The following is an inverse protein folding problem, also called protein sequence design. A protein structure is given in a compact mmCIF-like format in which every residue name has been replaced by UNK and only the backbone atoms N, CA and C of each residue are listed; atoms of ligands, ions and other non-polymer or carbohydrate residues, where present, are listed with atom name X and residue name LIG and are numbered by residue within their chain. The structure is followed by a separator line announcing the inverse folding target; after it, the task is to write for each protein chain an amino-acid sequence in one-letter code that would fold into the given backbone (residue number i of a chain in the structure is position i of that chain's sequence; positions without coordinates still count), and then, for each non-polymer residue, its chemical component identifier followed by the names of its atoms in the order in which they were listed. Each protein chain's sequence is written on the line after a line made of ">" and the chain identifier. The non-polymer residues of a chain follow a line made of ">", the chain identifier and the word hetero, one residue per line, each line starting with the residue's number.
data_IF_080679458323
#
_entry.id   IF_080679458323
#
_cell.length_a   1.000
_cell.length_b   1.000
_cell.length_c   1.000
_cell.angle_alpha   90.00
_cell.angle_beta   90.00
_cell.angle_gamma   90.00
#
_symmetry.space_group_name_H-M   'P 1'
#
loop_
_entity.id
_entity.type
_entity.pdbx_description
1 polymer ?
#
# COMPACT_ATOMS: atom_id res chain seq x y z
N UNK A 1 -4.43 -10.03 55.11
CA UNK A 1 -4.88 -10.03 54.71
C UNK A 1 -5.16 -11.28 53.63
N UNK A 2 -5.66 -12.62 54.60
CA UNK A 2 -5.92 -13.67 54.46
C UNK A 2 -7.35 -14.25 54.50
N UNK A 3 -8.31 -13.73 54.68
CA UNK A 3 -9.44 -13.75 54.50
C UNK A 3 -10.60 -13.93 53.32
N UNK A 4 -10.61 -13.57 52.43
CA UNK A 4 -11.02 -13.36 51.21
C UNK A 4 -10.66 -14.66 50.55
N UNK A 5 -9.77 -15.69 50.65
CA UNK A 5 -9.53 -16.60 49.99
C UNK A 5 -10.05 -17.91 50.09
N UNK A 6 -10.82 -17.72 51.55
CA UNK A 6 -11.53 -19.08 51.98
C UNK A 6 -13.04 -18.69 51.76
N UNK A 7 -13.69 -17.89 51.95
CA UNK A 7 -15.22 -17.80 51.18
C UNK A 7 -15.06 -17.92 49.52
N UNK A 8 -14.39 -17.82 49.20
CA UNK A 8 -14.38 -17.84 47.26
C UNK A 8 -14.55 -19.66 46.98
N UNK A 9 -13.49 -20.16 47.99
CA UNK A 9 -13.68 -21.79 47.87
C UNK A 9 -14.33 -22.20 48.32
N UNK A 10 -15.48 -21.79 49.38
CA UNK A 10 -16.34 -22.66 50.01
C UNK A 10 -17.56 -22.15 48.98
N UNK A 11 -17.68 -20.75 48.04
CA UNK A 11 -19.01 -20.72 47.11
C UNK A 11 -18.58 -21.57 46.14
N UNK A 12 -17.59 -22.20 45.37
CA UNK A 12 -17.18 -23.29 44.34
C UNK A 12 -17.77 -25.01 44.53
N UNK A 13 -17.28 -24.71 45.96
CA UNK A 13 -17.55 -26.43 46.26
C UNK A 13 -18.95 -26.67 46.81
N UNK A 14 -20.03 -25.46 46.55
CA UNK A 14 -21.48 -26.14 46.93
C UNK A 14 -22.17 -26.02 45.63
N UNK A 15 -21.64 -26.27 44.76
CA UNK A 15 -22.69 -26.75 43.28
C UNK A 15 -22.06 -27.68 42.64
N UNK A 16 -21.05 -28.40 43.06
CA UNK A 16 -20.71 -29.77 42.54
C UNK A 16 -21.12 -31.25 43.22
N UNK A 17 -22.22 -31.36 44.16
CA UNK A 17 -22.53 -32.02 44.58
C UNK A 17 -24.25 -32.49 44.17
N UNK A 18 -24.49 -32.78 42.31
CA UNK A 18 -25.21 -33.98 42.45
C UNK A 18 -25.42 -34.17 40.96
N UNK A 19 -24.22 -35.49 40.85
CA UNK A 19 -24.93 -36.55 40.04
C UNK A 19 -24.14 -36.64 38.28
N UNK A 20 -22.42 -36.84 38.85
CA UNK A 20 -22.10 -38.37 37.94
C UNK A 20 -21.91 -37.54 36.29
N UNK A 21 -20.18 -37.63 36.30
CA UNK A 21 -20.15 -38.47 35.34
C UNK A 21 -19.54 -38.00 33.97
N UNK A 22 -17.76 -37.65 33.27
CA UNK A 22 -17.47 -37.56 31.79
C UNK A 22 -16.89 -35.72 32.12
N UNK A 23 -15.65 -35.79 32.32
CA UNK A 23 -14.44 -34.88 31.31
C UNK A 23 -14.75 -35.18 29.94
N UNK A 24 -14.77 -34.20 29.05
CA UNK A 24 -13.71 -34.03 27.93
C UNK A 24 -13.76 -32.47 27.26
N UNK A 25 -12.39 -31.73 27.33
CA UNK A 25 -12.31 -30.31 26.61
C UNK A 25 -13.78 -30.02 25.63
N UNK A 26 -13.86 -28.87 26.01
CA UNK A 26 -15.32 -28.63 25.16
C UNK A 26 -14.22 -27.52 23.55
N UNK A 27 -14.42 -28.61 22.68
CA UNK A 27 -14.36 -28.37 21.19
C UNK A 27 -15.95 -27.88 20.95
N UNK A 28 -16.31 -26.73 20.51
CA UNK A 28 -17.54 -26.40 19.88
C UNK A 28 -17.52 -26.49 18.44
N UNK A 29 -18.29 -27.64 18.66
CA UNK A 29 -19.01 -27.65 17.22
C UNK A 29 -20.48 -27.88 17.41
N UNK A 30 -20.60 -26.89 16.72
CA UNK A 30 -22.57 -26.78 16.75
C UNK A 30 -22.81 -27.47 15.40
N UNK A 31 -23.55 -28.75 15.42
CA UNK A 31 -24.04 -29.20 14.46
C UNK A 31 -25.22 -29.33 14.56
N UNK A 32 -26.17 -28.25 13.41
CA UNK A 32 -28.15 -28.42 13.99
C UNK A 32 -28.02 -29.15 12.68
N UNK A 33 -28.72 -30.30 13.49
CA UNK A 33 -29.64 -31.24 12.69
C UNK A 33 -31.29 -30.78 12.30
N UNK A 34 -31.41 -30.12 10.82
CA UNK A 34 -33.20 -30.48 10.65
C UNK A 34 -32.76 -31.10 9.66
N UNK A 35 -33.85 -32.52 9.50
CA UNK A 35 -34.27 -32.88 8.34
C UNK A 35 -35.59 -32.88 8.50
N UNK A 36 -36.03 -32.51 7.17
CA UNK A 36 -37.30 -31.97 6.63
C UNK A 36 -37.19 -31.39 5.10
N UNK A 37 -37.48 -32.54 4.57
CA UNK A 37 -38.42 -31.97 2.82
C UNK A 37 -37.56 -31.42 1.87
N UNK A 38 -37.31 -32.37 0.39
CA UNK A 38 -36.44 -31.68 -0.64
C UNK A 38 -36.91 -30.52 -1.09
N UNK A 39 -36.22 -29.16 -1.45
CA UNK A 39 -36.36 -28.82 -2.65
C UNK A 39 -35.30 -28.50 -3.13
N UNK A 40 -34.47 -29.13 -4.45
CA UNK A 40 -33.24 -28.63 -4.86
C UNK A 40 -33.69 -27.16 -5.63
N UNK A 41 -33.61 -26.26 -5.13
CA UNK A 41 -33.81 -24.99 -6.10
C UNK A 41 -32.15 -25.06 -6.13
N UNK A 42 -31.91 -25.13 -7.87
CA UNK A 42 -30.90 -24.20 -8.08
C UNK A 42 -30.91 -22.96 -8.31
N UNK A 43 -30.90 -21.97 -7.19
CA UNK A 43 -31.39 -20.95 -7.12
C UNK A 43 -29.51 -20.16 -7.76
N UNK A 44 -29.53 -19.67 -8.64
CA UNK A 44 -28.45 -18.80 -9.34
C UNK A 44 -28.54 -17.63 -8.20
N UNK A 45 -27.39 -17.52 -7.04
CA UNK A 45 -27.59 -16.27 -5.93
C UNK A 45 -28.05 -15.07 -7.05
N UNK A 46 -29.22 -14.65 -6.29
CA UNK A 46 -29.71 -13.76 -6.65
C UNK A 46 -29.09 -12.11 -6.48
N UNK A 47 -28.86 -11.23 -8.30
CA UNK A 47 -27.90 -10.18 -7.76
C UNK A 47 -28.53 -9.16 -7.26
N UNK A 48 -27.89 -8.44 -6.57
CA UNK A 48 -28.55 -7.00 -5.95
C UNK A 48 -27.82 -5.58 -6.22
N UNK A 49 -28.25 -4.79 -6.59
CA UNK A 49 -27.79 -3.60 -6.21
C UNK A 49 -27.43 -3.00 -4.76
N UNK A 50 -26.61 -2.21 -5.16
CA UNK A 50 -25.72 -1.90 -3.83
C UNK A 50 -25.31 -0.58 -4.25
N UNK A 51 -25.18 0.61 -3.08
CA UNK A 51 -24.11 1.90 -2.95
C UNK A 51 -23.23 1.78 -1.91
N UNK A 52 -21.96 1.89 -1.98
CA UNK A 52 -20.77 1.68 -1.13
C UNK A 52 -19.98 2.50 -1.57
N UNK A 53 -19.26 2.48 -0.23
CA UNK A 53 -17.61 3.28 -0.61
C UNK A 53 -16.33 1.76 -0.30
N UNK A 54 -15.83 2.13 -1.41
CA UNK A 54 -14.36 0.84 -1.26
C UNK A 54 -13.33 1.28 -0.48
N UNK A 55 -13.29 0.32 0.17
CA UNK A 55 -12.03 0.84 1.42
C UNK A 55 -11.03 -0.17 1.02
N UNK A 56 -10.12 0.27 1.42
CA UNK A 56 -8.73 -0.76 1.43
C UNK A 56 -8.33 -1.22 2.83
N UNK A 57 -8.44 -2.79 3.07
CA UNK A 57 -8.32 -3.54 4.50
C UNK A 57 -6.78 -3.68 4.47
N UNK A 58 -5.91 -3.63 5.42
CA UNK A 58 -4.79 -3.87 5.77
C UNK A 58 -4.77 -5.34 6.25
N UNK A 59 -5.08 -6.68 5.85
CA UNK A 59 -4.74 -7.42 6.15
C UNK A 59 -4.48 -8.67 5.01
N UNK A 60 -3.63 -9.62 5.67
CA UNK A 60 -3.25 -10.61 4.71
C UNK A 60 -2.60 -10.12 3.29
N UNK A 61 -1.58 -9.05 3.07
CA UNK A 61 -1.14 -8.40 2.15
C UNK A 61 -1.70 -6.97 1.49
N UNK A 62 -2.84 -7.11 1.80
CA UNK A 62 -3.94 -5.60 1.29
C UNK A 62 -4.81 -6.11 0.40
N UNK A 63 -5.98 -5.65 0.81
CA UNK A 63 -7.04 -5.75 -0.43
C UNK A 63 -8.11 -4.75 -0.14
N UNK A 64 -8.99 -4.39 -1.58
CA UNK A 64 -9.93 -3.47 -1.55
C UNK A 64 -11.72 -4.09 -1.56
N UNK A 65 -12.19 -3.85 -0.47
CA UNK A 65 -13.42 -4.29 0.00
C UNK A 65 -14.53 -3.35 -0.36
N UNK A 66 -15.83 -3.34 -0.56
CA UNK A 66 -16.86 -2.42 -0.46
C UNK A 66 -17.64 -2.20 0.82
N UNK A 67 -17.47 -0.88 1.74
CA UNK A 67 -18.53 -1.06 2.77
C UNK A 67 -19.67 -0.11 2.04
N UNK A 68 -21.15 -0.83 2.14
CA UNK A 68 -22.51 -0.59 1.86
C UNK A 68 -22.72 0.51 2.42
N UNK A 69 -23.58 1.72 2.09
CA UNK A 69 -24.42 2.42 2.90
C UNK A 69 -25.30 2.24 3.78
N UNK A 70 -26.13 0.46 4.19
CA UNK A 70 -26.55 0.06 4.66
C UNK A 70 -25.43 -0.78 5.92
N UNK A 71 -23.87 -0.19 5.41
CA UNK A 71 -22.93 -0.99 6.46
C UNK A 71 -22.67 -2.88 6.55
N UNK A 72 -23.04 -3.80 5.11
CA UNK A 72 -22.39 -4.34 4.90
C UNK A 72 -21.04 -4.55 3.99
N UNK A 73 -20.35 -5.69 4.62
CA UNK A 73 -19.14 -5.56 4.10
C UNK A 73 -18.95 -6.86 2.36
N UNK A 74 -18.00 -6.06 1.60
CA UNK A 74 -18.71 -7.01 0.18
C UNK A 74 -17.11 -7.35 -0.28
N UNK A 75 -16.64 -8.66 -0.11
CA UNK A 75 -15.72 -8.88 -1.00
C UNK A 75 -15.36 -9.14 -2.46
N UNK A 76 -15.00 -7.88 -3.08
CA UNK A 76 -15.47 -7.94 -4.93
C UNK A 76 -14.01 -9.04 -5.29
N UNK A 77 -14.54 -9.45 -6.07
CA UNK A 77 -13.53 -10.86 -6.58
C UNK A 77 -12.83 -10.32 -8.29
N UNK A 78 -13.02 -8.83 -8.18
CA UNK A 78 -12.91 -8.77 -10.04
C UNK A 78 -13.00 -7.02 -10.03
N UNK A 79 -13.29 -6.44 -9.12
CA UNK A 79 -13.27 -4.65 -8.85
C UNK A 79 -12.30 -4.64 -9.61
N UNK A 80 -12.47 -3.70 -10.53
CA UNK A 80 -11.73 -3.17 -11.84
C UNK A 80 -10.59 -2.45 -11.47
N UNK A 81 -9.21 -2.38 -11.30
CA UNK A 81 -8.67 -1.47 -10.40
C UNK A 81 -8.63 0.02 -10.47
N UNK A 82 -9.41 0.80 -11.81
CA UNK A 82 -9.85 2.37 -11.60
C UNK A 82 -10.64 2.35 -11.08
N UNK A 83 -11.37 1.39 -9.41
CA UNK A 83 -12.31 1.55 -8.48
C UNK A 83 -11.50 1.13 -7.66
N UNK A 84 -10.31 0.72 -7.60
CA UNK A 84 -9.60 0.33 -6.35
C UNK A 84 -9.04 2.01 -5.60
N UNK A 85 -10.03 2.80 -5.01
CA UNK A 85 -9.36 3.79 -4.58
C UNK A 85 -10.07 4.18 -3.45
N UNK A 86 -9.50 3.97 -2.02
CA UNK A 86 -9.96 4.16 -0.84
C UNK A 86 -10.68 5.16 -0.61
N UNK A 87 -11.79 4.94 0.09
CA UNK A 87 -13.04 6.36 0.07
C UNK A 87 -13.51 6.60 -1.54
N UNK A 88 -13.85 5.63 -2.69
CA UNK A 88 -14.28 6.20 -3.84
C UNK A 88 -15.64 5.82 -3.56
N UNK A 89 -16.69 6.62 -3.34
CA UNK A 89 -18.18 6.05 -3.87
C UNK A 89 -18.96 5.66 -4.92
N UNK A 90 -19.32 4.39 -4.53
CA UNK A 90 -19.72 3.65 -5.71
C UNK A 90 -21.07 2.85 -6.03
N UNK A 91 -21.58 3.21 -7.05
CA UNK A 91 -22.78 2.35 -7.18
C UNK A 91 -22.46 0.77 -7.89
N UNK A 92 -23.19 -0.32 -7.80
CA UNK A 92 -23.00 -1.11 -9.16
C UNK A 92 -24.16 -2.31 -8.49
N UNK A 93 -24.45 -3.62 -8.87
CA UNK A 93 -24.76 -4.56 -9.14
C UNK A 93 -23.83 -6.01 -8.52
N UNK A 94 -24.12 -6.42 -7.62
CA UNK A 94 -23.05 -7.74 -7.00
C UNK A 94 -24.07 -8.95 -6.75
N UNK A 95 -23.17 -10.02 -7.31
CA UNK A 95 -23.73 -11.42 -7.24
C UNK A 95 -23.03 -12.59 -6.19
N UNK A 96 -23.40 -12.55 -5.03
CA UNK A 96 -22.69 -13.32 -3.81
C UNK A 96 -22.01 -14.75 -4.82
N UNK A 97 -20.86 -15.15 -4.31
CA UNK A 97 -19.94 -16.43 -4.55
C UNK A 97 -20.11 -17.50 -3.98
N UNK A 98 -20.99 -17.96 -3.71
CA UNK A 98 -21.32 -19.04 -2.37
C UNK A 98 -20.34 -20.18 -2.80
N UNK A 99 -19.87 -20.44 -3.63
CA UNK A 99 -19.00 -21.65 -4.45
C UNK A 99 -17.69 -21.74 -3.79
N UNK A 100 -17.47 -20.31 -3.52
CA UNK A 100 -15.98 -19.95 -3.09
C UNK A 100 -15.74 -19.37 -1.02
N UNK A 101 -14.60 -20.21 -0.95
CA UNK A 101 -14.34 -19.78 0.77
C UNK A 101 -12.94 -19.03 0.50
N UNK A 102 -12.93 -17.70 1.28
CA UNK A 102 -12.11 -16.57 1.37
C UNK A 102 -11.04 -16.95 2.48
N UNK A 103 -10.05 -17.08 2.03
CA UNK A 103 -8.53 -16.97 3.02
C UNK A 103 -9.03 -15.86 3.85
N UNK A 104 -9.61 -14.87 3.63
CA UNK A 104 -9.79 -13.38 4.05
C UNK A 104 -10.83 -13.18 4.73
N UNK A 105 -10.96 -13.21 6.52
CA UNK A 105 -12.14 -13.59 6.93
C UNK A 105 -12.49 -11.60 7.51
N UNK A 106 -13.19 -11.53 6.64
CA UNK A 106 -13.61 -10.51 5.97
C UNK A 106 -14.62 -10.58 5.11
N UNK A 107 -15.65 -9.58 5.33
CA UNK A 107 -16.84 -9.15 4.26
C UNK A 107 -16.99 -10.67 3.20
N UNK A 108 -18.76 -10.66 2.66
CA UNK A 108 -19.06 -11.43 1.36
C UNK A 108 -18.71 -11.44 0.54
N UNK A 109 -18.11 -12.29 -0.14
CA UNK A 109 -17.48 -12.44 -1.33
C UNK A 109 -18.65 -12.28 -2.68
N UNK A 110 -17.90 -11.35 -3.34
CA UNK A 110 -19.42 -10.90 -4.40
C UNK A 110 -18.76 -10.75 -5.79
N UNK A 111 -18.53 -10.78 -6.86
CA UNK A 111 -18.96 -10.78 -7.92
C UNK A 111 -19.10 -8.88 -8.45
N UNK A 112 -18.57 -8.28 -8.90
CA UNK A 112 -19.46 -7.03 -9.07
C UNK A 112 -19.62 -6.80 -10.41
N UNK A 113 -20.99 -5.97 -11.08
CA UNK A 113 -21.08 -5.53 -12.06
C UNK A 113 -21.45 -4.47 -12.65
N UNK A 114 -21.95 -3.57 -13.61
CA UNK A 114 -22.15 -2.60 -13.32
C UNK A 114 -21.55 -1.17 -12.56
N UNK A 115 -20.60 -1.22 -12.21
CA UNK A 115 -20.15 -0.48 -11.21
C UNK A 115 -19.65 1.15 -11.98
N UNK A 116 -20.02 1.87 -11.08
CA UNK A 116 -19.95 3.48 -11.48
C UNK A 116 -19.71 4.46 -10.30
N UNK A 117 -18.87 5.41 -10.23
CA UNK A 117 -18.53 6.14 -9.48
C UNK A 117 -20.13 7.11 -9.21
N UNK A 118 -20.17 7.91 -7.82
CA UNK A 118 -21.10 8.18 -7.70
C UNK A 118 -21.38 9.52 -7.50
N UNK A 119 -19.78 10.55 -7.59
CA UNK A 119 -19.80 11.87 -7.80
C UNK A 119 -19.31 12.55 -8.91
N UNK A 120 -20.32 13.23 -9.27
CA UNK A 120 -19.43 14.29 -10.15
C UNK A 120 -20.88 14.56 -11.66
N UNK A 121 -21.58 13.89 -12.40
CA UNK A 121 -22.60 14.63 -13.12
C UNK A 121 -22.67 13.48 -14.31
N UNK A 122 -23.56 13.15 -15.05
CA UNK A 122 -24.60 12.58 -15.97
C UNK A 122 -23.35 12.12 -17.23
N UNK A 123 -23.76 10.56 -17.49
CA UNK A 123 -22.83 10.13 -18.50
C UNK A 123 -24.16 9.13 -18.91
N UNK A 124 -24.83 9.99 -20.17
CA UNK A 124 -26.29 9.51 -20.60
C UNK A 124 -25.05 8.92 -21.73
N UNK A 125 -25.10 7.39 -22.16
CA UNK A 125 -24.84 6.39 -22.52
C UNK A 125 -25.19 6.75 -24.17
N UNK A 126 -24.34 7.12 -25.39
CA UNK A 126 -24.51 6.48 -26.51
C UNK A 126 -23.50 6.73 -27.73
N UNK A 127 -22.55 5.71 -28.14
CA UNK A 127 -22.41 5.50 -29.76
C UNK A 127 -21.03 5.61 -29.89
N UNK A 128 -20.30 5.06 -30.54
CA UNK A 128 -18.65 4.71 -31.07
C UNK A 128 -18.51 5.64 -32.79
N UNK A 129 -17.00 5.55 -33.00
CA UNK A 129 -16.93 6.02 -33.77
C UNK A 129 -16.72 7.82 -34.39
N UNK A 130 -15.68 8.44 -34.11
CA UNK A 130 -14.44 8.79 -35.59
C UNK A 130 -13.43 9.57 -34.64
N UNK A 131 -12.50 9.00 -35.39
CA UNK A 131 -10.91 9.66 -34.78
C UNK A 131 -10.57 11.12 -35.25
N UNK A 132 -10.51 11.89 -34.39
CA UNK A 132 -9.70 13.39 -34.71
C UNK A 132 -8.92 13.00 -33.00
N UNK A 133 -7.45 13.61 -33.38
CA UNK A 133 -6.43 14.18 -32.82
C UNK A 133 -6.23 15.52 -32.14
N UNK A 134 -7.31 15.57 -30.75
CA UNK A 134 -7.22 16.57 -30.18
C UNK A 134 -6.80 16.14 -28.85
N UNK A 135 -5.46 16.85 -28.05
CA UNK A 135 -4.84 16.33 -26.29
C UNK A 135 -6.39 16.51 -25.66
N UNK A 136 -7.14 16.23 -24.83
CA UNK A 136 -8.21 16.69 -24.21
C UNK A 136 -8.12 17.57 -23.43
N UNK A 137 -8.47 18.77 -23.42
CA UNK A 137 -9.03 19.26 -22.13
C UNK A 137 -9.51 18.94 -21.01
N UNK A 138 -8.59 18.57 -19.85
CA UNK A 138 -9.35 17.62 -18.69
C UNK A 138 -10.61 18.62 -17.97
N UNK A 139 -11.40 17.68 -18.00
CA UNK A 139 -12.61 18.57 -17.09
C UNK A 139 -12.55 18.33 -15.73
N UNK A 140 -13.30 18.88 -14.72
CA UNK A 140 -13.34 18.99 -13.52
C UNK A 140 -13.69 17.98 -12.74
N UNK A 141 -14.14 16.65 -13.42
CA UNK A 141 -14.39 15.16 -12.63
C UNK A 141 -13.28 14.56 -13.18
N UNK A 142 -12.23 14.98 -14.29
CA UNK A 142 -10.82 13.87 -14.19
C UNK A 142 -9.94 14.42 -13.09
N UNK A 143 -9.24 14.85 -12.11
CA UNK A 143 -9.16 14.52 -10.89
C UNK A 143 -8.26 13.01 -10.51
N UNK A 144 -9.88 12.65 -10.28
CA UNK A 144 -9.96 11.46 -10.00
C UNK A 144 -9.18 9.77 -10.89
N UNK A 145 -9.91 10.15 -12.35
CA UNK A 145 -9.35 9.42 -13.58
C UNK A 145 -7.43 9.27 -12.92
N UNK A 146 -6.49 10.54 -13.04
CA UNK A 146 -5.96 11.43 -12.95
C UNK A 146 -4.68 10.97 -11.94
N UNK A 147 -5.40 10.80 -10.59
CA UNK A 147 -4.80 10.60 -9.45
C UNK A 147 -4.89 8.45 -9.44
N UNK A 148 -6.25 8.33 -10.13
CA UNK A 148 -5.91 6.31 -10.04
C UNK A 148 -5.12 6.01 -10.88
N UNK A 149 -4.76 6.79 -11.96
CA UNK A 149 -3.78 5.71 -12.95
C UNK A 149 -2.28 6.49 -12.30
N UNK A 150 -1.80 7.11 -11.90
CA UNK A 150 -0.71 7.55 -11.46
C UNK A 150 -0.41 7.00 -10.48
N UNK A 151 -1.39 6.86 -9.29
CA UNK A 151 -1.10 6.17 -8.05
C UNK A 151 -1.00 4.55 -8.34
N UNK A 152 -1.67 3.84 -9.08
CA UNK A 152 -1.41 2.57 -9.83
C UNK A 152 -0.39 2.44 -10.43
N UNK A 153 -0.07 3.35 -11.27
CA UNK A 153 1.10 3.03 -11.92
C UNK A 153 2.65 3.14 -10.97
N UNK A 154 2.11 4.24 -9.78
CA UNK A 154 3.70 4.35 -8.71
C UNK A 154 3.40 2.64 -7.97
N UNK A 155 2.41 2.49 -7.46
CA UNK A 155 2.26 1.13 -6.76
C UNK A 155 2.50 -0.20 -7.87
N UNK A 156 2.35 -0.22 -9.03
CA UNK A 156 3.45 -1.10 -9.79
C UNK A 156 4.62 -1.19 -10.21
N UNK A 157 5.09 0.00 -10.16
CA UNK A 157 6.56 0.40 -9.77
C UNK A 157 7.01 0.05 -8.24
N UNK A 158 6.67 0.27 -7.56
CA UNK A 158 7.10 -0.33 -6.29
C UNK A 158 6.89 -1.74 -6.07
N UNK A 159 5.66 -2.18 -6.44
CA UNK A 159 5.66 -3.90 -6.76
C UNK A 159 6.96 -4.39 -7.76
N UNK A 160 7.22 -3.98 -8.65
CA UNK A 160 8.34 -4.65 -9.38
C UNK A 160 9.73 -4.59 -8.78
N UNK A 161 9.61 -3.24 -8.72
CA UNK A 161 10.93 -3.47 -7.75
C UNK A 161 10.99 -4.47 -6.24
N UNK A 162 10.01 -4.35 -5.70
CA UNK A 162 9.70 -5.44 -4.61
C UNK A 162 10.09 -6.72 -5.13
N UNK A 163 9.29 -7.39 -6.24
CA UNK A 163 9.24 -8.70 -6.94
C UNK A 163 11.22 -9.14 -7.43
N UNK A 164 11.66 -8.34 -7.82
CA UNK A 164 12.74 -8.16 -8.45
C UNK A 164 13.99 -8.54 -7.15
N UNK A 165 13.67 -7.54 -6.38
CA UNK A 165 14.55 -7.93 -4.93
C UNK A 165 14.35 -9.19 -4.29
N UNK A 166 13.05 -9.30 -4.34
CA UNK A 166 12.61 -10.51 -3.52
C UNK A 166 12.90 -11.78 -4.37
N UNK A 167 13.13 -12.34 -5.75
CA UNK A 167 13.96 -12.60 -6.29
C UNK A 167 15.59 -12.93 -6.40
N UNK A 168 15.80 -11.84 -6.29
CA UNK A 168 17.57 -11.13 -5.95
C UNK A 168 17.63 -12.20 -4.54
N UNK A 169 16.74 -11.94 -3.45
CA UNK A 169 16.91 -12.35 -2.43
C UNK A 169 16.66 -14.06 -1.85
N UNK A 170 16.28 -14.48 -2.83
CA UNK A 170 15.94 -15.73 -3.05
C UNK A 170 16.86 -16.62 -3.94
N UNK A 171 17.78 -16.00 -4.90
CA UNK A 171 18.58 -16.69 -5.35
C UNK A 171 19.82 -16.78 -4.83
N UNK A 172 19.90 -15.85 -3.55
CA UNK A 172 20.69 -15.80 -2.61
C UNK A 172 20.85 -16.50 -1.59
N UNK A 173 19.85 -17.37 -1.49
CA UNK A 173 19.75 -17.84 -0.12
C UNK A 173 20.94 -18.84 -0.22
N UNK A 174 21.54 -19.88 -0.86
CA UNK A 174 22.40 -20.84 -1.14
C UNK A 174 23.19 -20.26 -0.43
N UNK A 175 24.12 -21.16 0.27
CA UNK A 175 25.11 -21.22 1.56
C UNK A 175 26.46 -20.96 0.95
N UNK A 176 26.17 -21.21 -0.33
CA UNK A 176 27.63 -21.29 -1.28
C UNK A 176 27.95 -20.44 -2.55
N UNK A 177 27.09 -19.14 -2.35
CA UNK A 177 26.81 -18.72 -3.47
C UNK A 177 28.41 -17.77 -3.43
N UNK A 178 28.82 -17.80 -4.57
CA UNK A 178 30.37 -17.10 -5.46
C UNK A 178 30.26 -15.47 -5.45
N UNK A 179 31.21 -15.43 -4.96
CA UNK A 179 31.24 -13.79 -4.85
C UNK A 179 30.92 -13.39 -6.11
N UNK A 180 31.31 -13.98 -7.67
CA UNK A 180 31.03 -13.58 -8.81
C UNK A 180 29.29 -13.20 -8.92
N UNK A 181 28.69 -14.37 -8.49
CA UNK A 181 27.48 -14.75 -8.66
C UNK A 181 26.48 -13.58 -7.46
N UNK A 182 26.83 -13.56 -6.55
CA UNK A 182 26.48 -12.44 -5.92
C UNK A 182 27.16 -10.78 -6.32
N UNK A 183 27.81 -10.48 -7.65
CA UNK A 183 28.30 -9.24 -8.07
C UNK A 183 27.28 -9.73 -9.01
N UNK A 184 26.40 -10.32 -9.65
CA UNK A 184 25.85 -10.82 -11.20
C UNK A 184 24.35 -10.43 -10.38
N UNK A 185 24.03 -11.12 -9.12
CA UNK A 185 22.53 -10.76 -8.51
C UNK A 185 22.32 -9.26 -8.29
N UNK A 186 24.00 -8.55 -8.00
CA UNK A 186 23.48 -6.89 -7.37
C UNK A 186 23.51 -6.39 -9.11
N UNK A 187 24.37 -6.75 -9.69
CA UNK A 187 24.57 -5.84 -11.13
C UNK A 187 22.94 -5.93 -11.67
N UNK A 188 22.56 -7.31 -11.39
CA UNK A 188 21.00 -7.25 -12.49
C UNK A 188 20.07 -6.69 -11.86
N UNK A 189 20.22 -6.19 -11.05
CA UNK A 189 19.15 -5.08 -10.41
C UNK A 189 19.64 -3.76 -10.77
N UNK A 190 20.46 -3.07 -11.36
CA UNK A 190 20.84 -2.21 -11.62
C UNK A 190 20.86 -1.76 -13.14
N UNK A 191 21.28 -2.35 -13.71
CA UNK A 191 21.46 -3.24 -14.79
C UNK A 191 19.80 -3.26 -15.68
N UNK A 192 19.23 -3.76 -14.83
CA UNK A 192 17.87 -4.12 -15.39
C UNK A 192 17.17 -2.69 -16.25
N UNK A 193 16.96 -2.69 -17.71
CA UNK A 193 16.11 -1.14 -18.02
C UNK A 193 15.11 -0.86 -17.59
N UNK A 194 14.18 -1.66 -17.01
CA UNK A 194 13.32 -1.06 -16.34
C UNK A 194 13.11 -0.91 -14.61
N UNK A 195 14.32 -1.41 -14.36
CA UNK A 195 14.19 -0.75 -12.54
C UNK A 195 15.36 0.51 -12.99
N UNK A 196 15.75 0.74 -13.48
CA UNK A 196 16.93 1.35 -13.89
C UNK A 196 16.43 3.03 -14.01
N UNK A 197 15.30 3.02 -15.14
CA UNK A 197 14.29 3.77 -15.67
C UNK A 197 13.52 4.58 -14.54
N UNK A 198 13.17 3.71 -13.50
CA UNK A 198 12.29 3.94 -12.12
C UNK A 198 12.62 4.31 -11.05
N UNK A 199 14.56 4.64 -11.26
CA UNK A 199 15.19 5.04 -9.93
C UNK A 199 15.58 4.53 -9.28
N UNK A 200 15.97 2.95 -9.25
CA UNK A 200 17.10 1.93 -8.87
C UNK A 200 18.37 2.04 -9.22
N UNK A 201 19.39 2.83 -8.19
CA UNK A 201 20.54 2.94 -8.83
C UNK A 201 21.61 2.58 -8.10
N UNK A 202 21.30 1.59 -7.18
CA UNK A 202 22.43 1.11 -6.49
C UNK A 202 21.62 -0.40 -5.89
N UNK A 203 22.26 -1.38 -5.72
CA UNK A 203 22.22 -2.63 -5.01
C UNK A 203 22.86 -2.76 -4.01
N UNK A 204 23.09 -3.61 -3.03
CA UNK A 204 24.04 -4.26 -1.71
C UNK A 204 23.90 -5.39 -1.07
N UNK A 205 24.70 -5.75 -0.62
CA UNK A 205 24.50 -7.13 0.32
C UNK A 205 24.76 -6.77 1.73
N UNK A 206 24.53 -6.96 2.88
CA UNK A 206 24.77 -6.96 4.09
C UNK A 206 24.89 -8.00 4.83
N UNK A 207 25.87 -8.15 5.79
CA UNK A 207 25.65 -9.21 6.74
C UNK A 207 24.63 -8.75 7.87
N UNK A 208 24.81 -10.31 8.47
CA UNK A 208 23.38 -10.40 9.66
C UNK A 208 23.47 -9.64 10.84
N UNK A 209 24.68 -8.44 10.86
CA UNK A 209 24.91 -7.21 11.71
C UNK A 209 24.58 -5.89 10.87
N UNK A 210 24.01 -6.09 9.82
CA UNK A 210 23.68 -4.84 9.10
C UNK A 210 25.03 -3.91 8.69
N UNK A 211 26.11 -5.04 7.90
CA UNK A 211 27.11 -4.33 7.37
C UNK A 211 27.64 -4.28 6.18
N UNK A 212 27.73 -3.88 5.43
CA UNK A 212 28.31 -3.98 3.92
C UNK A 212 29.19 -4.28 3.80
N UNK A 213 28.63 -5.70 2.75
CA UNK A 213 29.72 -6.68 2.69
C UNK A 213 30.06 -7.08 0.62
N UNK A 214 28.79 -6.24 0.00
CA UNK A 214 29.19 -6.10 -1.48
C UNK A 214 28.08 -5.00 -1.83
N UNK A 215 28.61 -4.30 -2.67
CA UNK A 215 27.79 -2.97 -3.78
C UNK A 215 28.16 -3.16 -4.85
N UNK A 216 26.81 -2.47 -5.72
CA UNK A 216 26.83 -2.48 -7.38
C UNK A 216 26.01 -0.87 -7.65
N UNK A 217 26.71 0.02 -8.06
CA UNK A 217 27.82 -0.40 -9.17
C UNK A 217 29.17 0.47 -8.27
N UNK A 218 30.15 0.40 -9.21
CA UNK A 218 31.81 -0.19 -8.43
C UNK A 218 32.13 1.39 -7.65
N UNK A 219 31.34 2.51 -8.19
CA UNK A 219 31.82 3.46 -7.87
C UNK A 219 31.09 3.94 -6.14
N UNK A 220 30.30 3.46 -5.56
CA UNK A 220 30.20 3.04 -4.03
C UNK A 220 31.10 1.86 -3.69
N UNK A 221 31.88 1.17 -4.10
CA UNK A 221 32.37 -0.03 -2.92
C UNK A 221 33.46 1.06 -1.72
N UNK A 222 33.43 2.24 -1.49
CA UNK A 222 34.13 3.39 -0.52
C UNK A 222 33.12 2.71 0.83
N UNK A 223 31.99 2.43 0.49
CA UNK A 223 30.79 2.24 1.73
C UNK A 223 30.70 1.10 2.11
N UNK A 224 31.86 -0.35 1.92
CA UNK A 224 31.84 -1.73 2.12
C UNK A 224 32.20 -1.66 3.18
N UNK A 225 32.06 -2.18 4.22
CA UNK A 225 32.58 -2.39 5.80
C UNK A 225 31.42 -1.07 6.63
N UNK A 226 30.92 -0.46 5.87
CA UNK A 226 29.90 0.32 6.61
C UNK A 226 29.15 -0.30 7.58
N UNK A 227 28.63 0.50 8.80
CA UNK A 227 27.88 -0.20 9.58
C UNK A 227 26.42 0.14 9.82
N UNK A 228 25.61 -0.03 9.23
CA UNK A 228 24.04 0.82 8.96
C UNK A 228 22.97 -0.32 10.22
N UNK A 229 23.66 -1.30 11.49
CA UNK A 229 22.46 -1.52 12.02
C UNK A 229 21.83 -0.48 12.92
N UNK A 230 21.94 0.79 12.82
CA UNK A 230 21.82 1.66 13.96
C UNK A 230 20.60 2.44 12.75
N UNK A 231 20.00 2.34 11.31
CA UNK A 231 19.54 2.68 10.79
C UNK A 231 17.95 2.54 10.88
N UNK A 232 16.85 3.10 11.23
CA UNK A 232 15.65 2.55 11.48
C UNK A 232 15.16 1.34 10.69
N UNK A 233 15.27 1.12 9.72
CA UNK A 233 14.96 -0.06 8.60
C UNK A 233 15.83 -1.40 8.68
N UNK A 234 17.21 -0.76 8.84
CA UNK A 234 18.04 -2.06 9.26
C UNK A 234 17.67 -2.71 10.29
N UNK A 235 17.51 -1.73 11.54
CA UNK A 235 17.53 -2.24 12.89
C UNK A 235 16.24 -3.13 12.91
N UNK A 236 15.48 -2.27 12.01
CA UNK A 236 13.81 -3.15 12.14
C UNK A 236 13.66 -4.50 11.71
N UNK A 237 14.64 -4.86 10.17
CA UNK A 237 14.56 -6.09 9.94
C UNK A 237 15.55 -6.96 10.46
N UNK A 238 16.48 -6.53 10.95
CA UNK A 238 17.61 -7.46 11.97
C UNK A 238 16.64 -8.14 13.52
N UNK A 239 16.02 -7.29 13.30
CA UNK A 239 15.50 -7.48 14.83
C UNK A 239 13.64 -8.49 14.30
N UNK A 240 13.11 -8.37 13.38
CA UNK A 240 11.74 -9.05 12.98
C UNK A 240 12.11 -9.16 11.23
N UNK A 241 12.80 -10.30 11.00
CA UNK A 241 13.24 -10.55 9.53
C UNK A 241 12.08 -10.61 8.25
N UNK A 242 11.92 -9.58 8.13
CA UNK A 242 10.73 -8.92 6.71
C UNK A 242 10.88 -8.34 6.06
N UNK A 243 10.27 -7.89 5.01
CA UNK A 243 10.93 -7.01 4.04
C UNK A 243 10.61 -5.82 4.68
N UNK A 244 11.61 -4.65 4.29
CA UNK A 244 11.28 -3.54 4.75
C UNK A 244 11.44 -2.31 3.66
N UNK A 245 10.75 -0.83 3.88
CA UNK A 245 11.26 0.51 3.29
C UNK A 245 11.48 1.35 4.22
N UNK A 246 12.53 1.66 3.94
CA UNK A 246 12.96 3.42 4.80
C UNK A 246 12.45 4.36 4.79
N UNK A 247 12.03 5.35 5.77
CA UNK A 247 11.65 6.47 5.65
C UNK A 247 12.62 7.19 4.12
N UNK A 248 12.24 8.67 3.42
CA UNK A 248 13.54 9.02 2.77
C UNK A 248 14.45 9.43 3.49
N UNK A 249 16.16 9.37 3.13
CA UNK A 249 16.64 9.58 4.26
C UNK A 249 18.04 9.94 3.18
N UNK A 250 19.12 10.49 3.72
CA UNK A 250 20.57 10.47 3.41
C UNK A 250 21.32 9.50 3.76
N UNK A 251 21.55 9.12 2.33
CA UNK A 251 22.56 7.47 2.29
C UNK A 251 23.94 7.94 2.59
N UNK A 252 24.65 6.81 2.68
CA UNK A 252 26.09 7.14 3.13
C UNK A 252 27.37 7.31 2.14
N UNK A 253 26.38 7.21 0.39
CA UNK A 253 26.88 7.92 -0.49
C UNK A 253 26.61 9.17 -0.77
N UNK A 254 26.07 9.83 0.58
CA UNK A 254 25.86 11.58 0.49
C UNK A 254 24.88 11.82 -0.73
N UNK A 255 23.87 10.77 -1.28
CA UNK A 255 22.37 11.03 -1.94
C UNK A 255 21.74 10.83 -1.21
N UNK A 256 20.21 11.25 -1.40
CA UNK A 256 18.98 10.96 -0.99
C UNK A 256 18.37 10.02 -1.32
N UNK A 257 17.52 9.05 -0.82
CA UNK A 257 17.09 7.85 -1.57
C UNK A 257 16.26 7.42 -0.40
N UNK A 258 14.90 6.30 -0.96
CA UNK A 258 14.46 5.04 0.10
C UNK A 258 14.97 4.07 -0.31
N UNK A 259 15.14 2.95 1.06
CA UNK A 259 15.98 1.59 0.83
C UNK A 259 14.58 0.61 0.70
N UNK A 260 14.83 0.15 0.13
CA UNK A 260 14.28 -1.61 0.46
C UNK A 260 15.09 -2.57 0.52
N UNK A 261 14.58 -3.41 1.73
CA UNK A 261 15.70 -4.66 1.80
C UNK A 261 14.87 -5.54 2.19
N UNK A 262 15.62 -6.57 1.92
CA UNK A 262 15.16 -7.99 1.81
C UNK A 262 15.92 -8.62 3.20
N UNK A 263 15.25 -9.83 3.64
CA UNK A 263 16.01 -10.80 4.47
C UNK A 263 16.62 -12.10 3.39
N UNK A 264 17.76 -12.28 3.12
CA UNK A 264 18.27 -13.17 2.30
C UNK A 264 18.21 -14.78 3.48
N UNK A 265 17.47 -15.49 3.27
CA UNK A 265 16.52 -16.66 4.39
C UNK A 265 17.21 -18.28 3.87
N UNK A 266 18.28 -18.67 4.24
CA UNK A 266 18.73 -20.09 3.98
C UNK A 266 17.56 -20.83 3.87
N UNK A 267 17.61 -22.01 3.46
CA UNK A 267 16.92 -23.49 2.97
C UNK A 267 16.38 -23.57 4.54
N UNK A 268 17.64 -23.65 5.84
CA UNK A 268 17.57 -24.09 7.10
C UNK A 268 16.54 -23.11 7.64
N UNK A 269 15.88 -22.02 7.23
CA UNK A 269 15.00 -21.07 7.54
C UNK A 269 15.86 -20.02 8.47
N UNK A 270 17.15 -20.06 8.20
CA UNK A 270 18.21 -19.02 9.10
C UNK A 270 18.38 -17.69 8.17
N UNK A 271 18.07 -16.56 8.50
CA UNK A 271 18.69 -15.25 7.95
C UNK A 271 20.24 -15.70 8.06
N UNK A 272 20.59 -15.45 6.68
CA UNK A 272 22.08 -15.36 6.08
C UNK A 272 22.86 -14.05 6.09
N UNK A 273 21.98 -12.85 5.92
CA UNK A 273 22.16 -11.20 5.57
C UNK A 273 21.05 -10.41 4.93
N UNK A 274 21.50 -9.10 4.54
CA UNK A 274 20.51 -8.70 3.53
C UNK A 274 20.73 -8.19 2.04
N UNK A 275 20.10 -8.16 1.50
CA UNK A 275 19.90 -7.40 0.30
C UNK A 275 19.30 -6.15 0.30
N UNK A 276 19.68 -5.05 -0.19
CA UNK A 276 18.93 -3.66 -0.35
C UNK A 276 19.00 -2.99 -1.32
N UNK A 277 17.92 -2.13 -2.20
CA UNK A 277 18.27 -1.48 -3.61
C UNK A 277 17.86 0.13 -2.53
N UNK A 278 18.72 0.75 -3.29
CA UNK A 278 18.57 2.49 -3.11
C UNK A 278 17.96 2.89 -4.36
N UNK A 279 16.80 3.76 -3.81
CA UNK A 279 15.74 4.14 -5.34
C UNK A 279 15.75 5.99 -4.86
N UNK A 280 15.74 6.23 -6.30
CA UNK A 280 15.59 7.78 -6.16
C UNK A 280 13.79 7.85 -6.11
N UNK A 281 13.39 8.30 -5.26
CA UNK A 281 11.76 8.52 -5.52
C UNK A 281 11.17 9.67 -6.44
N UNK A 282 11.84 10.29 -6.88
CA UNK A 282 11.67 11.29 -7.85
C UNK A 282 11.54 10.80 -9.09
N UNK A 283 12.65 10.00 -9.52
CA UNK A 283 12.73 9.31 -10.83
C UNK A 283 11.84 8.45 -10.69
N UNK A 284 11.63 7.92 -9.87
CA UNK A 284 10.39 6.46 -9.50
C UNK A 284 8.79 6.97 -10.08
N UNK A 285 8.85 8.27 -9.29
CA UNK A 285 7.24 9.20 -9.54
C UNK A 285 7.07 9.24 -11.42
N UNK A 286 8.44 9.46 -11.72
CA UNK A 286 8.48 9.80 -13.17
C UNK A 286 8.26 11.44 -13.46
N UNK A 287 9.50 12.07 -13.99
CA UNK A 287 9.46 13.73 -14.36
C UNK A 287 8.72 14.22 -15.02
N UNK A 288 8.84 13.37 -16.14
CA UNK A 288 8.02 13.61 -17.70
C UNK A 288 6.53 13.48 -17.78
N UNK A 289 6.15 12.80 -15.99
CA UNK A 289 4.43 12.53 -16.15
C UNK A 289 4.47 13.92 -15.50
N UNK A 290 5.28 14.35 -14.54
CA UNK A 290 4.95 15.88 -13.78
C UNK A 290 4.85 16.74 -14.85
N UNK A 291 5.87 16.91 -15.41
CA UNK A 291 5.65 17.88 -16.97
C UNK A 291 4.36 17.40 -17.53
N UNK A 292 3.81 16.68 -18.25
CA UNK A 292 2.56 16.70 -18.63
C UNK A 292 1.28 16.58 -18.01
N UNK A 293 1.66 16.76 -16.56
CA UNK A 293 0.19 17.06 -15.93
C UNK A 293 0.00 18.35 -15.74
N UNK A 294 1.58 19.13 -15.77
CA UNK A 294 1.46 20.90 -15.27
C UNK A 294 0.55 21.32 -16.45
N UNK A 295 1.41 20.43 -18.29
CA UNK A 295 0.79 21.43 -19.05
C UNK A 295 -0.70 21.16 -19.49
N UNK A 296 -1.24 20.19 -18.92
CA UNK A 296 -2.68 19.69 -18.66
C UNK A 296 -3.74 20.68 -17.51
N UNK A 297 -2.78 21.56 -17.06
CA UNK A 297 -3.69 22.48 -15.70
C UNK A 297 -3.48 21.65 -14.09
N UNK A 298 -2.45 20.82 -13.87
CA UNK A 298 -2.67 19.75 -12.86
C UNK A 298 -0.89 19.48 -12.39
N UNK A 299 -0.67 19.57 -11.13
CA UNK A 299 0.52 19.42 -10.68
C UNK A 299 0.23 18.28 -9.44
N UNK A 300 1.35 17.46 -9.47
CA UNK A 300 1.43 15.97 -8.70
C UNK A 300 2.31 15.95 -7.80
N UNK A 301 2.14 15.90 -6.16
CA UNK A 301 2.96 15.95 -5.30
C UNK A 301 3.12 14.66 -4.49
N UNK A 302 4.12 14.00 -4.73
CA UNK A 302 3.98 12.73 -3.17
C UNK A 302 4.69 12.77 -2.71
N UNK A 303 4.22 12.77 -1.35
CA UNK A 303 4.93 12.87 -0.15
C UNK A 303 4.67 11.91 1.31
N UNK A 304 5.25 11.77 2.31
CA UNK A 304 5.14 10.83 3.18
C UNK A 304 4.34 11.66 4.42
N UNK A 305 3.69 10.81 5.30
CA UNK A 305 2.57 11.14 6.13
C UNK A 305 2.75 12.30 6.91
N UNK A 306 4.22 12.33 7.21
CA UNK A 306 5.21 13.48 7.74
C UNK A 306 5.53 14.77 7.55
N UNK A 307 5.16 14.65 5.69
CA UNK A 307 5.15 15.74 4.85
C UNK A 307 6.44 15.98 3.99
N UNK A 308 7.24 15.02 4.03
CA UNK A 308 8.89 15.12 3.26
C UNK A 308 8.10 14.40 1.57
N UNK A 309 8.52 15.74 0.99
CA UNK A 309 8.20 15.55 -0.22
C UNK A 309 9.35 14.70 -0.57
N UNK A 310 8.45 13.43 -1.72
CA UNK A 310 9.72 12.82 -1.81
C UNK A 310 9.63 13.07 -3.91
N UNK A 311 8.40 13.54 -4.55
CA UNK A 311 8.22 13.97 -5.69
C UNK A 311 7.57 15.21 -5.87
N UNK A 312 8.03 16.45 -6.60
CA UNK A 312 7.58 18.12 -6.57
C UNK A 312 7.79 18.27 -7.93
N UNK A 313 6.05 18.66 -7.92
CA UNK A 313 6.79 19.67 -9.63
C UNK A 313 7.96 20.77 -9.54
N UNK A 314 8.36 21.30 -8.31
CA UNK A 314 9.13 22.00 -8.14
C UNK A 314 10.18 21.26 -7.26
N UNK A 315 11.34 20.78 -7.87
CA UNK A 315 12.50 19.82 -7.72
C UNK A 315 13.09 20.18 -6.26
N UNK A 316 13.39 22.33 -6.25
CA UNK A 316 13.86 22.10 -4.97
C UNK A 316 13.24 21.89 -3.50
N UNK A 317 11.68 21.70 -3.43
CA UNK A 317 11.11 20.78 -2.74
C UNK A 317 11.22 19.63 -2.01
N UNK A 318 11.95 18.92 -3.16
CA UNK A 318 11.98 17.65 -2.83
C UNK A 318 12.87 17.73 -0.96
N UNK A 319 12.56 16.29 -0.82
CA UNK A 319 13.36 16.21 0.70
C UNK A 319 13.38 17.37 2.00
N UNK A 320 12.22 18.27 1.66
CA UNK A 320 11.79 19.12 2.59
C UNK A 320 10.48 18.96 2.94
N UNK A 321 10.36 19.05 4.29
CA UNK A 321 8.74 19.45 4.81
C UNK A 321 8.22 20.47 4.45
N UNK A 322 6.88 20.51 4.20
CA UNK A 322 6.00 21.84 3.59
C UNK A 322 5.39 22.43 4.67
N UNK A 323 5.61 21.90 5.81
CA UNK A 323 5.33 22.44 7.28
C UNK A 323 6.12 23.42 7.62
N UNK A 324 7.51 23.08 7.42
CA UNK A 324 8.51 23.48 8.27
C UNK A 324 8.85 25.58 7.42
N UNK A 325 7.68 25.77 6.16
CA UNK A 325 8.00 26.68 5.00
C UNK A 325 7.11 28.04 5.78
N UNK A 326 7.23 29.10 6.41
CA UNK A 326 6.62 30.09 6.84
C UNK A 326 5.72 30.74 6.16
N UNK A 327 5.99 30.09 4.82
CA UNK A 327 4.75 31.10 3.45
C UNK A 327 3.53 29.96 3.72
N UNK A 328 3.39 28.69 4.33
CA UNK A 328 2.68 28.25 5.21
C UNK A 328 1.46 27.90 5.60
N UNK A 329 2.25 29.21 6.76
CA UNK A 329 1.33 29.96 8.28
C UNK A 329 0.61 31.39 7.20
N UNK A 330 0.86 31.51 6.37
CA UNK A 330 0.01 32.89 5.73
C UNK A 330 -1.37 32.00 5.18
N UNK A 331 -1.92 30.95 5.00
CA UNK A 331 -3.14 30.52 4.49
C UNK A 331 -3.85 29.55 5.27
N UNK A 332 -4.83 29.63 6.20
CA UNK A 332 -5.55 28.52 7.02
C UNK A 332 -5.87 27.91 6.23
N UNK A 333 -6.66 28.12 5.57
CA UNK A 333 -7.43 27.12 4.02
C UNK A 333 -6.07 26.24 3.76
N UNK A 334 -4.83 26.31 3.47
CA UNK A 334 -4.01 25.42 2.44
C UNK A 334 -3.68 24.64 4.21
N UNK A 335 -3.34 25.21 5.34
CA UNK A 335 -2.96 24.38 6.90
C UNK A 335 -3.94 23.21 6.71
N UNK A 336 -5.77 23.71 6.87
CA UNK A 336 -6.59 22.91 6.86
C UNK A 336 -6.08 21.89 6.37
N UNK A 337 -6.27 22.19 4.95
CA UNK A 337 -6.53 21.15 3.30
C UNK A 337 -5.18 19.91 3.95
N UNK A 338 -3.77 20.62 4.34
CA UNK A 338 -2.72 19.76 3.95
C UNK A 338 -2.70 18.65 5.75
N UNK A 339 -3.11 19.28 6.80
CA UNK A 339 -3.60 18.29 7.77
C UNK A 339 -4.22 17.57 7.33
N UNK A 340 -5.04 17.56 6.99
CA UNK A 340 -6.43 16.67 6.43
C UNK A 340 -5.20 15.39 5.72
N UNK A 341 -4.66 16.02 4.61
CA UNK A 341 -3.86 14.96 3.86
C UNK A 341 -3.00 14.40 4.65
N UNK A 342 -2.34 14.31 5.92
CA UNK A 342 -1.01 14.23 6.36
C UNK A 342 -2.37 12.79 7.22
N UNK A 343 -2.99 13.22 7.74
CA UNK A 343 -3.97 12.16 8.60
C UNK A 343 -5.08 11.09 8.37
N UNK A 344 -5.60 11.52 6.83
CA UNK A 344 -6.14 10.72 5.77
C UNK A 344 -5.51 9.58 4.93
N UNK A 345 -5.35 8.37 4.55
CA UNK A 345 -5.05 7.69 3.59
C UNK A 345 -5.81 8.46 2.01
N UNK A 346 -6.70 8.99 2.20
CA UNK A 346 -7.52 9.50 0.87
C UNK A 346 -8.53 10.52 0.91
N UNK A 347 -8.20 11.59 0.36
CA UNK A 347 -9.47 12.07 0.55
C UNK A 347 -9.61 13.04 -0.63
N UNK A 348 -10.32 14.40 -0.80
CA UNK A 348 -10.50 15.60 -1.41
C UNK A 348 -10.61 17.11 -0.44
N UNK A 349 -9.93 18.05 -1.12
CA UNK A 349 -10.31 19.26 -0.26
C UNK A 349 -9.75 20.40 -1.18
N UNK A 350 -10.49 21.46 -1.22
CA UNK A 350 -9.99 22.71 -2.06
C UNK A 350 -9.25 23.97 -1.08
N UNK A 351 -8.09 24.66 -1.53
CA UNK A 351 -7.81 25.87 -0.74
C UNK A 351 -7.43 27.22 -1.59
N UNK A 352 -7.20 27.98 -0.79
CA UNK A 352 -6.41 28.96 -1.65
C UNK A 352 -4.92 29.07 -1.48
N UNK A 353 -4.79 28.91 -2.87
CA UNK A 353 -2.81 28.97 -3.03
C UNK A 353 -2.45 30.10 -2.88
N UNK A 354 -1.11 30.39 -2.46
CA UNK A 354 -0.22 31.33 -2.22
C UNK A 354 -0.20 32.83 -3.36
N UNK A 355 -0.74 32.37 -4.46
CA UNK A 355 -1.23 33.12 -5.65
C UNK A 355 -2.59 33.97 -5.43
N UNK A 356 -3.21 33.44 -4.35
CA UNK A 356 -4.92 33.68 -4.52
C UNK A 356 -5.87 32.92 -5.33
N UNK A 357 -4.87 31.80 -6.07
CA UNK A 357 -6.12 30.83 -6.77
C UNK A 357 -6.98 29.70 -6.02
N UNK A 358 -7.92 29.07 -6.52
CA UNK A 358 -8.89 28.39 -5.97
C UNK A 358 -7.97 26.71 -6.48
N UNK A 359 -7.43 26.40 -5.69
CA UNK A 359 -6.70 24.78 -6.22
C UNK A 359 -7.75 23.72 -5.64
N UNK A 360 -7.87 22.99 -6.58
CA UNK A 360 -8.68 21.48 -5.89
C UNK A 360 -7.66 20.51 -5.94
N UNK A 361 -7.23 19.51 -4.34
CA UNK A 361 -6.66 18.51 -4.64
C UNK A 361 -7.64 17.53 -4.07
N UNK A 362 -7.17 16.14 -4.50
CA UNK A 362 -7.30 15.35 -4.40
C UNK A 362 -6.25 14.31 -4.36
N UNK A 363 -6.11 13.22 -2.98
CA UNK A 363 -4.90 12.19 -3.09
C UNK A 363 -5.65 11.30 -2.51
N UNK A 364 -4.47 10.10 -2.52
CA UNK A 364 -4.46 8.58 -2.08
C UNK A 364 -3.51 8.16 -1.32
N UNK A 365 -3.45 7.17 -1.07
CA UNK A 365 -1.94 6.22 -0.37
C UNK A 365 -1.39 4.85 -1.19
N UNK A 366 -0.48 4.93 -1.56
CA UNK A 366 0.36 3.80 -2.19
C UNK A 366 1.02 3.19 -0.94
N UNK A 367 1.61 2.19 -0.66
CA UNK A 367 2.45 1.85 0.10
C UNK A 367 3.04 0.86 -0.31
N UNK A 368 4.25 0.12 0.36
CA UNK A 368 5.19 -0.85 0.13
C UNK A 368 5.76 -1.04 1.76
N UNK A 369 5.45 -2.09 1.91
CA UNK A 369 5.97 -3.00 3.38
C UNK A 369 5.80 -2.17 4.73
N UNK A 370 4.65 -1.68 5.04
CA UNK A 370 4.54 -0.79 5.84
C UNK A 370 4.97 0.71 5.36
N UNK A 371 5.36 0.92 4.92
CA UNK A 371 5.64 2.54 4.30
C UNK A 371 4.25 3.16 3.59
N UNK A 372 3.76 4.11 4.03
CA UNK A 372 2.61 4.76 3.10
C UNK A 372 3.26 6.32 2.51
N UNK A 373 2.99 6.27 1.19
CA UNK A 373 3.20 7.73 0.89
C UNK A 373 2.11 8.20 0.17
N UNK A 374 1.68 9.85 0.08
CA UNK A 374 0.27 10.13 -0.39
C UNK A 374 0.76 10.71 -1.18
N UNK A 375 -0.05 10.27 -2.45
CA UNK A 375 -0.34 10.91 -3.68
C UNK A 375 -1.26 11.80 -4.15
N UNK A 376 -1.14 13.44 -4.47
CA UNK A 376 -1.84 14.45 -4.45
C UNK A 376 -1.48 14.56 -6.01
N UNK A 377 -2.81 14.84 -6.78
CA UNK A 377 -3.04 15.76 -7.74
C UNK A 377 -3.71 17.36 -7.40
N UNK A 378 -3.06 18.17 -7.67
CA UNK A 378 -4.05 19.17 -7.80
C UNK A 378 -4.40 20.00 -9.06
N UNK A 379 -5.53 20.87 -9.11
CA UNK A 379 -6.01 21.46 -10.35
C UNK A 379 -5.95 22.60 -9.62
N UNK A 380 -5.63 23.85 -10.73
CA UNK A 380 -5.27 24.97 -10.45
C UNK A 380 -6.10 26.43 -11.57
#
# INVERSE_FOLDING_TARGET
>A
MRSSFYEYVKFVTSISKNTTGFVVLSVITILVLFSGASAQTNANPDSFSFIGTVVYQDLEGGFFGIITDTGDQLLPTNLPAQYEIDGLKISGTATPQTDMVSTRMWGTMVSVENVTPLNGGGVTEQAWYESETTVPVLSDDQIFQVLGRISADLQKRLDTIDGELADVAANLSSNDVSKENQNLQLSSLVENPALNQIGLYESSLLDKSGRITAVYPDVYLSSIGTDLSKMPHIASIISYPAPTMSTYLKTVEGKDAVVITYPIVSKQKTVTGYVSALVDPAVLVSPDKMQTLKDSGYSLMVEQPEGTALAESDSTQIGRSAWNDPQFNASPSLLKSAVHLQNARAGIDSYSGLNKEDVKIAWTTVSLHGMPWRVAVMKH
#
